data_IF_565157878247
#
_entry.id   IF_565157878247
#
_cell.length_a   1.000
_cell.length_b   1.000
_cell.length_c   1.000
_cell.angle_alpha   90.00
_cell.angle_beta   90.00
_cell.angle_gamma   90.00
#
_symmetry.space_group_name_H-M   'P 1'
#
loop_
_entity.id
_entity.type
_entity.pdbx_description
1 polymer ?
#
# COMPACT_ATOMS: atom_id res chain seq x y z
N UNK A 1 -17.95 -3.76 2.27
CA UNK A 1 -16.59 -3.38 1.65
C UNK A 1 -15.51 -4.62 1.63
N UNK A 2 -15.41 -5.03 0.35
CA UNK A 2 -14.97 -6.16 -0.20
C UNK A 2 -13.33 -5.99 -0.03
N UNK A 3 -12.17 -5.63 1.00
CA UNK A 3 -10.65 -5.60 0.90
C UNK A 3 -10.10 -7.40 0.25
N UNK A 4 -9.44 -6.64 -0.27
CA UNK A 4 -8.35 -7.96 -1.08
C UNK A 4 -7.19 -7.97 -0.38
N UNK A 5 -6.20 -8.71 0.12
CA UNK A 5 -4.98 -8.61 -0.41
C UNK A 5 -4.45 -9.79 -1.03
N UNK A 6 -2.73 -8.95 -1.01
CA UNK A 6 -2.14 -9.79 -2.95
C UNK A 6 -0.92 -9.89 -2.07
N UNK A 7 -0.33 -11.15 -1.86
CA UNK A 7 1.33 -11.44 -1.36
C UNK A 7 2.45 -11.93 -2.48
N UNK A 8 3.01 -11.38 -2.65
CA UNK A 8 4.21 -11.90 -4.17
C UNK A 8 5.20 -12.55 -3.47
N UNK A 9 5.36 -12.66 -1.45
CA UNK A 9 6.23 -13.60 -1.72
C UNK A 9 6.58 -15.27 -1.72
N UNK A 10 7.91 -15.26 -1.95
CA UNK A 10 8.12 -16.36 -2.78
C UNK A 10 8.35 -17.34 -1.64
N UNK A 11 9.28 -17.31 -0.40
CA UNK A 11 9.50 -17.97 0.98
C UNK A 11 8.47 -18.70 1.40
N UNK A 12 8.92 -19.46 2.31
CA UNK A 12 7.86 -20.25 3.37
C UNK A 12 9.35 -20.86 4.87
N UNK A 13 9.05 -19.65 5.54
CA UNK A 13 7.85 -18.79 6.08
C UNK A 13 8.26 -17.74 5.44
N UNK A 14 6.99 -16.72 5.00
CA UNK A 14 7.44 -15.33 4.30
C UNK A 14 6.79 -14.64 4.94
N UNK A 15 8.04 -13.43 5.06
CA UNK A 15 8.14 -11.92 5.89
C UNK A 15 6.96 -11.01 5.24
N UNK A 16 6.57 -11.36 3.59
CA UNK A 16 6.15 -10.55 2.90
C UNK A 16 4.28 -11.11 3.28
N UNK A 17 4.30 -12.83 3.53
CA UNK A 17 2.90 -12.56 4.13
C UNK A 17 2.52 -12.50 4.92
N UNK A 18 3.62 -12.61 6.49
CA UNK A 18 3.10 -12.02 7.71
C UNK A 18 3.02 -10.37 7.58
N UNK A 19 3.77 -9.55 6.93
CA UNK A 19 3.26 -8.07 6.61
C UNK A 19 1.87 -7.87 6.12
N UNK A 20 1.51 -8.69 5.27
CA UNK A 20 0.30 -9.03 4.58
C UNK A 20 -0.76 -8.99 5.78
N UNK A 21 -0.28 -10.18 6.58
CA UNK A 21 -1.62 -10.47 8.03
C UNK A 21 -1.45 -9.22 9.03
N UNK A 22 -0.66 -8.78 9.04
CA UNK A 22 -0.59 -7.67 10.17
C UNK A 22 -1.27 -6.61 9.27
N UNK A 23 -1.42 -6.13 8.44
CA UNK A 23 -1.80 -4.95 7.21
C UNK A 23 -3.63 -5.24 7.51
N UNK A 24 -3.68 -6.68 7.48
CA UNK A 24 -4.64 -7.42 7.56
C UNK A 24 -5.60 -6.62 8.49
N UNK A 25 -4.89 -7.34 9.87
CA UNK A 25 -5.45 -7.55 11.21
C UNK A 25 -5.82 -5.84 11.62
N UNK A 26 -4.40 -4.56 11.13
CA UNK A 26 -4.81 -3.73 11.73
C UNK A 26 -6.00 -2.57 10.73
N UNK A 27 -5.60 -3.21 9.78
CA UNK A 27 -7.39 -2.57 8.79
C UNK A 27 -8.38 -2.97 9.50
N UNK A 28 -8.74 -3.92 9.63
CA UNK A 28 -9.88 -4.67 10.04
C UNK A 28 -10.53 -4.26 11.70
N UNK A 29 -9.10 -3.69 12.33
CA UNK A 29 -9.28 -3.04 13.69
C UNK A 29 -9.39 -1.45 13.28
N UNK A 30 -8.58 -0.76 12.20
CA UNK A 30 -8.99 0.49 12.46
C UNK A 30 -10.73 0.96 11.40
N UNK A 31 -10.69 -0.03 10.67
CA UNK A 31 -12.30 -0.37 10.01
C UNK A 31 -13.11 0.11 11.16
N UNK A 32 -13.30 -1.17 12.12
CA UNK A 32 -14.29 -1.33 12.95
C UNK A 32 -14.34 0.04 14.03
N UNK A 33 -13.30 0.55 14.27
CA UNK A 33 -13.03 2.01 14.77
C UNK A 33 -13.54 3.21 14.19
N UNK A 34 -13.71 3.22 13.46
CA UNK A 34 -14.70 3.92 12.41
C UNK A 34 -16.02 3.91 12.16
N UNK A 35 -16.12 2.23 12.21
CA UNK A 35 -17.69 2.22 11.75
C UNK A 35 -17.89 2.08 10.32
N UNK A 36 -16.68 1.69 9.40
CA UNK A 36 -16.95 0.74 8.47
C UNK A 36 -17.14 -0.87 8.51
N UNK A 37 -18.01 -1.13 8.03
CA UNK A 37 -17.90 -2.91 7.74
C UNK A 37 -17.39 -3.29 6.44
N UNK A 38 -16.18 -4.19 6.96
CA UNK A 38 -15.54 -4.84 6.07
C UNK A 38 -16.30 -6.33 6.09
N UNK A 39 -16.28 -7.20 4.90
CA UNK A 39 -16.40 -8.45 4.54
C UNK A 39 -14.78 -9.24 5.27
N UNK A 40 -15.66 -10.10 6.13
CA UNK A 40 -14.18 -10.80 7.04
C UNK A 40 -14.66 -11.86 6.20
N UNK A 41 -13.17 -13.15 6.24
CA UNK A 41 -11.78 -13.22 6.48
C UNK A 41 -11.74 -12.06 5.72
N UNK A 42 -10.18 -11.14 5.62
CA UNK A 42 -9.55 -10.72 4.41
C UNK A 42 -9.25 -11.43 3.85
N UNK A 43 -9.26 -12.01 2.44
CA UNK A 43 -9.24 -12.95 1.84
C UNK A 43 -7.69 -12.43 1.28
N UNK A 44 -6.67 -13.61 0.74
CA UNK A 44 -5.17 -12.88 0.91
C UNK A 44 -4.92 -14.40 -0.54
N UNK A 45 -4.79 -13.56 -1.77
CA UNK A 45 -4.50 -14.40 -2.86
C UNK A 45 -2.48 -14.11 -2.62
N UNK A 46 -2.00 -15.63 -2.42
CA UNK A 46 -0.10 -15.76 -2.39
C UNK A 46 -0.04 -16.27 -4.09
N UNK A 47 0.38 -15.42 -4.60
CA UNK A 47 0.96 -15.55 -6.17
C UNK A 47 1.84 -16.64 -6.46
N UNK A 48 2.70 -17.07 -5.33
CA UNK A 48 3.53 -18.09 -5.45
C UNK A 48 2.65 -19.78 -5.70
N UNK A 49 1.24 -19.57 -5.47
CA UNK A 49 0.33 -20.65 -5.45
C UNK A 49 -0.04 -21.37 -7.36
N UNK A 50 0.03 -19.79 -7.57
CA UNK A 50 -0.54 -19.95 -9.09
C UNK A 50 0.60 -19.57 -9.96
N UNK A 51 2.26 -19.39 -9.27
CA UNK A 51 3.44 -19.13 -10.08
C UNK A 51 3.35 -20.19 -11.76
N UNK A 52 3.23 -20.33 -11.66
CA UNK A 52 3.49 -21.79 -12.99
C UNK A 52 2.35 -21.29 -13.97
N UNK A 53 1.45 -21.11 -13.11
CA UNK A 53 -0.20 -21.08 -14.68
C UNK A 53 0.02 -19.55 -15.13
N UNK A 54 0.58 -18.40 -14.25
CA UNK A 54 0.86 -17.10 -14.45
C UNK A 54 1.82 -17.12 -15.86
N UNK A 55 2.67 -17.86 -15.25
CA UNK A 55 3.89 -17.76 -16.52
C UNK A 55 3.29 -18.88 -17.75
N UNK A 56 2.55 -19.69 -17.53
CA UNK A 56 2.02 -20.46 -18.48
C UNK A 56 0.61 -19.78 -19.26
N UNK A 57 0.05 -18.74 -18.11
CA UNK A 57 -0.81 -17.79 -19.15
C UNK A 57 -0.55 -16.52 -19.63
N UNK A 58 0.40 -16.13 -19.32
CA UNK A 58 1.62 -15.24 -19.97
C UNK A 58 1.63 -15.35 -21.40
N UNK A 59 2.50 -16.46 -21.29
CA UNK A 59 3.27 -17.31 -22.85
C UNK A 59 1.86 -17.41 -24.11
N UNK A 60 0.12 -18.30 -22.94
CA UNK A 60 -0.50 -18.74 -23.57
C UNK A 60 -1.22 -17.10 -24.46
N UNK A 61 -1.27 -16.56 -23.59
CA UNK A 61 -2.18 -15.21 -23.30
C UNK A 61 -3.81 -15.69 -23.40
N UNK A 62 -3.78 -16.97 -22.33
CA UNK A 62 -5.10 -17.10 -22.14
C UNK A 62 -4.77 -17.50 -20.52
N UNK A 63 -5.50 -17.00 -19.42
CA UNK A 63 -5.68 -17.04 -18.21
C UNK A 63 -6.14 -18.28 -17.99
N UNK A 64 -4.91 -19.25 -16.79
CA UNK A 64 -5.87 -20.94 -16.32
C UNK A 64 -6.94 -20.85 -15.70
N UNK A 65 -7.74 -21.31 -15.33
CA UNK A 65 -8.92 -20.76 -14.25
C UNK A 65 -8.84 -20.55 -13.02
N UNK A 66 -7.09 -20.90 -12.75
CA UNK A 66 -7.16 -20.71 -11.06
C UNK A 66 -6.63 -19.21 -11.15
N UNK A 67 -6.00 -18.55 -12.59
CA UNK A 67 -5.17 -17.00 -12.28
C UNK A 67 -6.28 -16.38 -12.86
N UNK A 68 -7.55 -16.61 -13.74
CA UNK A 68 -8.53 -16.23 -14.31
C UNK A 68 -9.67 -15.82 -12.54
N UNK A 69 -9.50 -16.53 -11.84
CA UNK A 69 -10.60 -16.50 -10.40
C UNK A 69 -9.58 -15.59 -9.51
N UNK A 70 -8.14 -15.33 -9.57
CA UNK A 70 -7.71 -14.35 -8.99
C UNK A 70 -8.25 -13.31 -9.22
N UNK A 71 -7.87 -12.64 -10.94
CA UNK A 71 -8.14 -11.53 -11.40
C UNK A 71 -9.48 -11.37 -11.36
N UNK A 72 -10.64 -11.98 -10.89
CA UNK A 72 -11.84 -12.36 -10.62
C UNK A 72 -12.00 -11.35 -9.21
N UNK A 73 -11.49 -12.32 -8.28
CA UNK A 73 -11.24 -11.60 -7.07
C UNK A 73 -11.11 -10.31 -6.98
N UNK A 74 -9.61 -9.73 -7.65
CA UNK A 74 -9.33 -8.68 -7.63
C UNK A 74 -10.39 -7.55 -8.13
N UNK A 75 -10.66 -7.96 -9.46
CA UNK A 75 -12.26 -7.45 -10.00
C UNK A 75 -13.17 -6.89 -9.13
N UNK A 76 -13.52 -7.90 -8.50
CA UNK A 76 -14.38 -7.89 -7.29
C UNK A 76 -14.48 -7.04 -6.09
N UNK A 77 -13.04 -7.04 -5.80
CA UNK A 77 -12.64 -6.28 -4.64
C UNK A 77 -12.83 -4.41 -4.80
N UNK A 78 -13.48 -3.37 -3.90
CA UNK A 78 -13.16 -2.35 -3.70
C UNK A 78 -11.83 -2.05 -3.29
N UNK A 79 -10.86 -2.25 -2.93
CA UNK A 79 -9.86 -1.84 -2.50
C UNK A 79 -9.04 -3.56 -2.28
N UNK A 80 -7.55 -3.08 -2.06
CA UNK A 80 -6.50 -3.82 -2.13
C UNK A 80 -5.55 -3.14 -1.15
N UNK A 81 -4.60 -4.58 -0.72
CA UNK A 81 -3.65 -4.27 0.15
C UNK A 81 -2.55 -5.49 -0.70
N UNK A 82 -1.68 -4.57 -0.91
CA UNK A 82 -0.39 -5.15 -2.15
C UNK A 82 0.69 -4.95 -1.63
N UNK A 83 1.58 -6.83 -0.70
CA UNK A 83 3.02 -6.67 -0.54
C UNK A 83 3.48 -7.31 -1.27
N UNK A 84 4.87 -6.87 -1.40
CA UNK A 84 6.23 -7.40 -2.30
C UNK A 84 7.08 -7.42 -1.41
N UNK A 85 8.25 -8.62 -1.54
CA UNK A 85 9.63 -8.22 -0.92
C UNK A 85 10.51 -7.95 -2.34
N UNK A 86 11.53 -6.95 -2.05
CA UNK A 86 12.06 -6.26 -2.89
C UNK A 86 13.62 -7.28 -3.22
N UNK A 87 13.54 -7.88 -4.19
CA UNK A 87 15.03 -8.21 -4.89
C UNK A 87 15.35 -7.63 -6.09
N UNK A 88 16.91 -7.66 -5.81
CA UNK A 88 17.66 -6.81 -6.50
C UNK A 88 17.16 -4.92 -6.93
N UNK A 89 16.69 -4.28 -5.94
CA UNK A 89 15.57 -2.78 -6.07
C UNK A 89 14.94 -3.13 -6.50
N UNK A 90 13.93 -4.25 -7.65
CA UNK A 90 12.62 -4.72 -8.15
C UNK A 90 11.81 -5.29 -7.00
N UNK A 91 10.35 -5.21 -7.13
CA UNK A 91 9.28 -5.81 -6.74
C UNK A 91 9.59 -7.63 -7.05
N UNK A 92 8.97 -8.13 -6.58
CA UNK A 92 8.88 -9.73 -6.96
C UNK A 92 8.49 -9.60 -8.68
N UNK A 93 9.11 -10.47 -9.77
CA UNK A 93 8.50 -10.54 -11.10
C UNK A 93 7.15 -11.08 -10.71
N UNK A 94 6.67 -11.96 -10.12
CA UNK A 94 5.15 -12.70 -9.94
C UNK A 94 4.50 -11.17 -9.77
N UNK A 95 4.48 -10.02 -9.48
CA UNK A 95 3.82 -9.31 -8.93
C UNK A 95 3.35 -8.70 -10.46
N UNK A 96 4.61 -8.46 -10.93
CA UNK A 96 4.69 -7.52 -12.72
C UNK A 96 3.69 -8.58 -13.63
N UNK A 97 4.22 -10.00 -13.42
CA UNK A 97 3.25 -10.60 -14.48
C UNK A 97 2.02 -11.00 -13.85
N UNK A 98 1.80 -10.87 -12.78
CA UNK A 98 0.05 -11.05 -12.41
C UNK A 98 -0.44 -9.63 -13.20
N UNK A 99 -0.21 -8.55 -12.83
CA UNK A 99 -0.44 -7.46 -13.69
C UNK A 99 -0.05 -7.41 -15.31
N UNK A 100 0.18 -8.28 -15.89
CA UNK A 100 0.82 -8.24 -17.36
C UNK A 100 -0.20 -8.90 -17.90
N UNK A 101 -0.96 -10.25 -16.94
CA UNK A 101 -2.12 -11.21 -17.74
C UNK A 101 -3.29 -10.64 -17.23
N UNK A 102 -3.28 -9.87 -16.25
CA UNK A 102 -4.60 -8.94 -15.89
C UNK A 102 -4.31 -7.72 -17.24
N UNK A 103 -5.95 -7.29 -16.84
CA UNK A 103 -6.20 -5.68 -17.83
C UNK A 103 -5.80 -5.07 -16.79
N UNK A 104 -5.55 -4.22 -17.85
CA UNK A 104 -4.31 -2.35 -17.35
C UNK A 104 -5.63 -1.69 -16.40
N UNK A 105 -6.64 -1.79 -16.51
CA UNK A 105 -7.79 -1.00 -15.94
C UNK A 105 -8.52 -1.33 -14.79
N UNK A 106 -7.81 -2.83 -14.53
CA UNK A 106 -8.62 -3.42 -13.25
C UNK A 106 -8.48 -2.97 -11.73
N UNK A 107 -7.13 -2.57 -12.16
CA UNK A 107 -7.31 -1.41 -10.99
C UNK A 107 -7.36 0.19 -10.62
N UNK A 108 -8.13 0.76 -11.88
CA UNK A 108 -8.88 1.84 -11.89
C UNK A 108 -9.29 2.54 -10.77
N UNK A 109 -9.04 3.47 -10.19
CA UNK A 109 -9.52 4.12 -8.98
C UNK A 109 -9.74 3.24 -7.46
N UNK A 110 -9.15 1.98 -7.40
CA UNK A 110 -9.66 1.39 -6.50
C UNK A 110 -8.56 1.99 -5.57
N UNK A 111 -8.42 1.88 -4.09
CA UNK A 111 -7.87 1.98 -3.07
C UNK A 111 -6.89 1.24 -3.06
N UNK A 112 -5.23 1.39 -2.90
CA UNK A 112 -4.57 0.05 -2.81
C UNK A 112 -3.57 0.89 -1.51
N UNK A 113 -3.60 -0.08 -0.28
CA UNK A 113 -1.96 0.24 0.35
C UNK A 113 -1.11 -1.21 0.08
N UNK A 114 0.10 -0.01 -0.34
CA UNK A 114 1.32 -0.95 -0.59
C UNK A 114 2.25 -0.98 0.39
N UNK A 115 2.84 -2.44 0.49
CA UNK A 115 3.69 -2.36 1.31
C UNK A 115 5.22 -3.24 0.59
N UNK A 116 6.18 -3.30 1.35
CA UNK A 116 7.08 -4.03 0.94
C UNK A 116 8.01 -4.62 2.05
N UNK A 117 9.12 -5.71 1.68
CA UNK A 117 9.74 -6.46 2.44
C UNK A 117 10.84 -6.46 1.78
N UNK A 118 12.08 -6.57 2.64
CA UNK A 118 13.40 -6.28 2.10
C UNK A 118 14.15 -7.38 2.93
N UNK A 119 15.68 -7.35 2.71
CA UNK A 119 16.71 -7.57 3.63
C UNK A 119 17.34 -6.38 4.75
N UNK A 120 16.96 -5.43 3.69
CA UNK A 120 17.85 -4.20 4.91
C UNK A 120 16.60 -2.78 4.44
N UNK A 121 16.68 -1.73 5.31
CA UNK A 121 16.01 -0.66 5.30
C UNK A 121 16.38 0.20 3.98
N UNK A 122 17.92 -0.32 3.59
CA UNK A 122 18.70 0.84 2.35
C UNK A 122 17.41 0.60 0.95
N UNK A 123 16.80 -0.43 1.30
CA UNK A 123 15.65 -0.62 0.16
C UNK A 123 14.47 -0.35 0.15
N UNK A 124 13.90 0.96 0.98
CA UNK A 124 12.96 0.56 1.52
C UNK A 124 12.24 2.14 0.20
N UNK A 125 13.37 2.75 -0.49
CA UNK A 125 13.06 3.55 -1.48
C UNK A 125 12.29 2.57 -2.86
N UNK A 126 12.35 1.44 -2.78
CA UNK A 126 12.30 0.91 -3.86
C UNK A 126 10.44 0.62 -3.90
N UNK A 127 10.11 1.20 -3.32
CA UNK A 127 8.35 0.89 -2.95
C UNK A 127 8.04 2.24 -4.01
N UNK A 128 9.25 4.13 -3.63
CA UNK A 128 8.63 4.53 -4.52
C UNK A 128 8.79 4.86 -5.96
N UNK A 129 10.04 4.16 -6.02
CA UNK A 129 10.60 3.56 -7.13
C UNK A 129 10.10 2.99 -8.78
N UNK A 130 9.41 1.86 -7.45
CA UNK A 130 9.08 1.07 -8.71
C UNK A 130 7.79 0.40 -8.63
N UNK A 131 7.38 0.42 -7.26
CA UNK A 131 5.93 -0.33 -6.91
C UNK A 131 5.07 1.12 -6.99
N UNK A 132 5.30 1.36 -7.00
CA UNK A 132 4.32 3.50 -6.81
C UNK A 132 4.04 3.59 -8.36
N UNK A 133 5.12 3.50 -9.06
CA UNK A 133 4.87 3.68 -10.62
C UNK A 133 4.24 2.48 -11.40
N UNK A 134 4.14 1.38 -11.01
CA UNK A 134 3.39 0.46 -11.59
C UNK A 134 2.14 0.56 -10.99
N UNK A 135 1.66 0.68 -9.85
CA UNK A 135 0.45 1.00 -9.29
C UNK A 135 -0.42 2.45 -10.00
N UNK A 136 0.20 3.24 -10.16
CA UNK A 136 0.04 4.55 -11.34
C UNK A 136 -0.05 4.16 -12.54
N UNK A 137 0.22 3.68 -13.47
CA UNK A 137 0.13 2.75 -14.45
C UNK A 137 -0.90 2.15 -14.85
N UNK A 138 -1.48 1.50 -13.56
CA UNK A 138 -2.32 0.42 -13.66
C UNK A 138 -3.86 1.69 -13.10
N UNK A 139 -3.65 2.72 -13.15
CA UNK A 139 -4.54 4.04 -12.32
C UNK A 139 -4.88 3.87 -11.06
N UNK A 140 -4.75 3.05 -9.79
CA UNK A 140 -4.96 3.02 -8.83
C UNK A 140 -4.92 4.02 -7.78
N UNK A 141 -5.30 4.25 -6.97
CA UNK A 141 -5.73 5.25 -6.57
C UNK A 141 -4.57 4.58 -4.84
N UNK A 142 -3.41 5.07 -4.72
CA UNK A 142 -2.51 4.87 -3.85
C UNK A 142 -2.76 5.34 -2.99
N UNK A 143 -2.64 5.13 -1.57
CA UNK A 143 -2.28 5.41 -0.49
C UNK A 143 -0.97 5.97 0.06
N UNK A 144 -1.03 6.99 0.51
CA UNK A 144 0.41 7.97 0.39
C UNK A 144 1.01 7.32 1.26
N UNK A 145 0.48 6.34 2.67
CA UNK A 145 0.96 5.74 3.87
C UNK A 145 1.05 4.81 3.78
N UNK A 146 2.58 4.63 2.38
CA UNK A 146 3.11 2.74 2.36
C UNK A 146 4.25 2.45 4.01
N UNK A 147 4.29 0.91 3.75
CA UNK A 147 4.82 0.63 4.43
C UNK A 147 6.16 -0.86 4.04
N UNK A 148 7.72 -0.33 4.45
CA UNK A 148 8.36 -1.40 4.13
C UNK A 148 9.33 -1.71 5.49
N UNK A 149 9.50 -3.33 5.30
CA UNK A 149 9.90 -4.16 6.71
C UNK A 149 10.90 -4.89 6.15
N UNK A 150 12.20 -4.00 6.71
CA UNK A 150 13.59 -4.94 6.39
C UNK A 150 13.06 -6.28 7.55
N UNK A 151 14.41 -7.02 7.31
CA UNK A 151 14.62 -8.03 8.20
C UNK A 151 14.62 -7.59 9.57
N UNK A 152 15.71 -6.76 10.09
CA UNK A 152 16.01 -6.06 11.17
C UNK A 152 14.34 -5.74 12.14
N UNK A 153 13.74 -5.94 11.32
CA UNK A 153 12.51 -4.73 12.05
C UNK A 153 11.62 -5.90 12.37
N UNK A 154 11.81 -7.15 12.13
CA UNK A 154 11.07 -8.33 12.67
C UNK A 154 11.73 -8.55 14.21
N UNK A 155 12.87 -8.25 14.38
CA UNK A 155 13.55 -8.20 15.47
C UNK A 155 13.33 -7.22 16.95
N UNK A 156 12.49 -5.88 16.25
CA UNK A 156 11.58 -5.09 17.20
C UNK A 156 10.19 -4.53 16.60
N UNK A 157 9.15 -5.39 17.48
CA UNK A 157 7.94 -5.46 16.73
C UNK A 157 7.31 -4.24 17.07
N UNK A 158 7.88 -3.43 18.10
CA UNK A 158 6.92 -2.01 18.32
C UNK A 158 6.82 -1.31 17.36
N UNK A 159 7.99 -1.11 16.69
CA UNK A 159 7.98 -0.19 15.54
C UNK A 159 7.65 -0.38 14.40
N UNK A 160 7.53 -1.78 13.89
CA UNK A 160 7.07 -2.47 12.71
C UNK A 160 5.46 -2.58 13.25
N UNK A 161 5.17 -2.43 14.38
CA UNK A 161 3.49 -2.91 14.65
C UNK A 161 2.79 -1.22 14.79
N UNK A 162 3.55 0.24 14.99
CA UNK A 162 3.56 1.40 14.71
C UNK A 162 3.37 1.76 13.38
N UNK A 163 4.17 1.72 12.47
CA UNK A 163 4.00 2.05 10.99
C UNK A 163 3.30 1.17 10.63
N UNK A 164 2.46 -0.23 10.55
CA UNK A 164 1.69 -0.78 10.24
C UNK A 164 0.08 -0.09 10.56
N UNK A 165 0.06 0.00 11.81
CA UNK A 165 -1.08 0.71 12.10
C UNK A 165 -1.17 2.21 11.53
N UNK A 166 -0.38 2.92 11.72
CA UNK A 166 -0.56 4.47 11.42
C UNK A 166 -0.58 3.81 9.33
N UNK A 167 -0.14 2.98 8.79
CA UNK A 167 -0.41 2.67 7.64
C UNK A 167 -1.83 2.40 6.70
N UNK A 168 -2.22 1.80 7.98
CA UNK A 168 -3.59 0.60 8.01
C UNK A 168 -4.43 2.22 8.33
N UNK A 169 -4.26 2.99 9.16
CA UNK A 169 -4.98 3.86 9.70
C UNK A 169 -5.44 4.79 8.35
N UNK A 170 -4.53 5.06 7.81
CA UNK A 170 -4.18 6.16 6.67
C UNK A 170 -5.44 5.44 5.55
N UNK A 171 -4.79 4.28 5.15
CA UNK A 171 -5.80 3.37 4.15
C UNK A 171 -7.28 3.04 4.80
N UNK A 172 -7.59 2.91 6.12
CA UNK A 172 -8.91 3.14 6.45
C UNK A 172 -9.48 4.71 5.96
N UNK A 173 -9.14 5.86 6.56
CA UNK A 173 -8.94 6.75 6.53
C UNK A 173 -9.56 7.02 5.62
N UNK A 174 -8.84 7.02 4.14
CA UNK A 174 -9.27 6.99 2.92
C UNK A 174 -10.56 6.39 2.30
N UNK A 175 -10.81 5.10 2.34
CA UNK A 175 -11.98 3.95 2.46
C UNK A 175 -13.16 4.68 3.58
N UNK A 176 -13.19 5.31 3.66
CA UNK A 176 -14.42 6.11 4.85
C UNK A 176 -14.86 7.43 4.53
N UNK A 177 -13.77 7.82 4.21
CA UNK A 177 -14.10 9.30 3.42
C UNK A 177 -14.80 8.84 1.90
N UNK A 178 -14.61 7.92 1.72
CA UNK A 178 -15.00 7.37 0.28
C UNK A 178 -16.10 6.63 -0.14
N UNK A 179 -16.50 6.25 1.29
CA UNK A 179 -17.80 5.43 1.87
C UNK A 179 -19.10 7.16 2.50
N UNK A 180 -18.17 7.92 2.59
CA UNK A 180 -19.27 8.96 2.77
C UNK A 180 -19.39 8.86 4.83
N UNK A 181 -18.35 7.76 5.59
CA UNK A 181 -18.44 7.97 6.60
C UNK A 181 -17.98 9.35 7.00
N UNK A 182 -18.86 10.40 8.16
CA UNK A 182 -18.02 10.92 9.35
C UNK A 182 -16.45 11.07 9.75
N UNK A 183 -15.70 12.00 9.64
CA UNK A 183 -14.43 11.71 10.47
C UNK A 183 -15.30 12.38 12.09
N UNK A 184 -14.63 11.21 12.49
CA UNK A 184 -15.34 11.53 14.29
C UNK A 184 -14.18 12.29 14.77
N UNK A 185 -13.43 12.51 14.46
CA UNK A 185 -12.40 13.20 15.26
C UNK A 185 -12.93 14.61 14.87
N UNK A 186 -13.62 15.32 13.93
CA UNK A 186 -14.24 16.53 13.87
C UNK A 186 -15.09 16.62 14.84
N UNK A 187 -15.75 15.36 15.83
CA UNK A 187 -16.87 16.20 16.76
C UNK A 187 -16.65 15.80 17.93
N UNK A 188 -14.95 15.50 18.34
CA UNK A 188 -14.42 15.75 19.91
C UNK A 188 -13.92 17.76 19.45
N UNK A 189 -14.47 18.07 19.16
CA UNK A 189 -14.30 19.68 19.37
C UNK A 189 -13.72 19.97 20.71
N UNK A 190 -12.73 19.47 20.95
CA UNK A 190 -12.31 20.09 22.62
C UNK A 190 -10.60 20.79 22.13
N UNK A 191 -10.92 22.54 22.77
CA UNK A 191 -9.83 23.44 22.99
C UNK A 191 -8.34 23.05 22.42
N UNK A 192 -8.11 23.10 21.56
CA UNK A 192 -6.45 23.00 20.94
C UNK A 192 -6.55 24.79 20.91
N UNK A 193 -5.98 25.32 21.93
CA UNK A 193 -5.22 26.12 22.41
C UNK A 193 -4.96 26.47 20.82
N UNK A 194 -5.37 28.00 20.05
CA UNK A 194 -4.54 28.43 18.78
C UNK A 194 -3.12 28.92 19.49
N UNK A 195 -1.86 27.61 19.07
CA UNK A 195 -0.96 28.05 18.74
C UNK A 195 -0.71 29.99 17.81
N UNK A 196 -1.00 30.72 18.34
CA UNK A 196 -0.34 31.73 16.90
C UNK A 196 0.43 31.21 16.09
N UNK A 197 0.26 30.78 15.13
CA UNK A 197 1.44 30.93 13.96
C UNK A 197 1.86 32.47 14.15
N UNK A 198 3.16 32.74 14.61
CA UNK A 198 3.80 34.39 14.81
C UNK A 198 3.66 34.06 13.24
N UNK A 199 3.44 35.24 12.44
CA UNK A 199 3.91 35.26 11.17
C UNK A 199 5.18 35.87 11.52
N UNK A 200 6.18 34.73 11.06
CA UNK A 200 7.39 34.63 10.83
C UNK A 200 7.25 35.03 9.37
N UNK A 201 7.22 36.27 8.84
CA UNK A 201 7.56 37.39 8.11
C UNK A 201 9.09 36.73 7.13
N UNK A 202 9.02 35.50 6.33
CA UNK A 202 10.22 35.29 5.68
C UNK A 202 10.45 36.02 4.91
N UNK A 203 11.28 37.47 5.60
CA UNK A 203 12.03 38.04 4.34
C UNK A 203 13.50 37.31 3.85
N UNK A 204 13.19 37.30 2.72
CA UNK A 204 14.80 37.04 2.47
C UNK A 204 15.66 37.71 2.41
N UNK A 205 16.61 38.41 3.07
CA UNK A 205 17.26 38.95 3.29
C UNK A 205 17.83 39.53 2.16
N UNK A 206 18.03 39.12 0.99
CA UNK A 206 18.92 38.92 -0.35
C UNK A 206 17.55 38.98 -1.56
N UNK A 207 17.55 40.42 -2.54
CA UNK A 207 16.86 40.16 -2.92
C UNK A 207 17.35 39.17 -4.44
N UNK A 208 16.92 37.84 -4.87
CA UNK A 208 16.84 37.49 -6.31
C UNK A 208 18.00 38.06 -6.96
N UNK A 209 17.93 39.21 -7.16
CA UNK A 209 18.60 39.77 -8.36
C UNK A 209 20.28 40.21 -7.55
N UNK A 210 19.69 40.57 -6.60
CA UNK A 210 21.36 41.32 -5.75
C UNK A 210 22.36 39.64 -5.46
N UNK A 211 21.74 38.31 -5.69
CA UNK A 211 22.63 37.16 -5.68
C UNK A 211 23.19 36.87 -6.76
N UNK A 212 22.07 37.24 -8.17
CA UNK A 212 22.59 37.33 -9.47
C UNK A 212 23.87 37.46 -10.12
N UNK A 213 24.31 39.16 -9.16
CA UNK A 213 25.23 40.17 -9.37
C UNK A 213 26.57 39.44 -8.79
N UNK A 214 26.60 39.12 -8.01
CA UNK A 214 27.79 38.47 -6.73
C UNK A 214 28.24 37.18 -7.83
N UNK A 215 27.58 36.38 -8.84
CA UNK A 215 28.65 35.27 -9.59
C UNK A 215 28.95 35.91 -10.82
#
# INVERSE_FOLDING_TARGET
>A
MKVLAISAGMGQPSATRMLVDRLAAATVKHAGAAGLELDEPIEVIELRDIATELMSSEISRVPSPRVAGAIESVEAADTLIVVSPIYNTQPAALLSLFFEVADDAILRGKPVLLGATGGTARHSLAIDRALLPLFHYLHALVVPTSIFAATDDWGSPASLDKRTEDAAGSFVGLLAMRAGVPNTDELSGSDTDKASHGDDDFELKNDFETMLKSI
#
